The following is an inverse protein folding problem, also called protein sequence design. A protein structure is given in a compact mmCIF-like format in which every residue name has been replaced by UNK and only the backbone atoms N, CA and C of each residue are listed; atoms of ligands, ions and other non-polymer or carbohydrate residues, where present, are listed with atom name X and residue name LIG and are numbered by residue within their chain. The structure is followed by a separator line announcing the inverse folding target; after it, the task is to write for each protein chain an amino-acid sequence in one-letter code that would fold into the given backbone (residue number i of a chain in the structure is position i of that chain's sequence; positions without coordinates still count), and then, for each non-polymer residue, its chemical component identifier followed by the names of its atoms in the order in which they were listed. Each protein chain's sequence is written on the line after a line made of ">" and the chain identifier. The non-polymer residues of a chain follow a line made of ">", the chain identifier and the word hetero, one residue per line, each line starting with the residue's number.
data_IF_769201920177
#
_entry.id   IF_769201920177
#
_cell.length_a   1.000
_cell.length_b   1.000
_cell.length_c   1.000
_cell.angle_alpha   90.00
_cell.angle_beta   90.00
_cell.angle_gamma   90.00
#
_symmetry.space_group_name_H-M   'P 1'
#
loop_
_entity.id
_entity.type
_entity.pdbx_description
1 polymer ?
#
# COMPACT_ATOMS: atom_id res chain seq x y z
N UNK A 1 2.20 22.76 13.89
CA UNK A 1 1.79 22.66 12.53
C UNK A 1 1.91 20.97 11.91
N UNK A 2 1.31 20.55 10.78
CA UNK A 2 1.24 19.20 10.58
C UNK A 2 1.68 19.44 9.01
N UNK A 3 2.57 19.12 8.30
CA UNK A 3 2.94 18.47 6.94
C UNK A 3 1.58 18.26 6.18
N UNK A 4 1.38 19.13 5.02
CA UNK A 4 0.13 18.65 4.21
C UNK A 4 0.87 18.44 2.97
N UNK A 5 -0.19 18.12 2.26
CA UNK A 5 -0.05 17.87 0.73
C UNK A 5 0.97 19.12 -0.07
N UNK A 6 2.21 18.72 -0.88
CA UNK A 6 3.10 19.47 -1.01
C UNK A 6 3.87 20.35 -0.64
N UNK A 7 3.80 20.17 0.72
CA UNK A 7 4.65 20.66 1.87
C UNK A 7 5.68 19.86 1.90
N UNK A 8 7.05 20.84 2.31
CA UNK A 8 8.35 20.13 2.98
C UNK A 8 8.69 20.76 4.31
N UNK A 9 9.64 19.98 4.70
CA UNK A 9 10.14 20.65 5.99
C UNK A 9 10.34 21.92 6.29
N UNK A 10 11.13 22.77 5.00
CA UNK A 10 11.53 23.61 5.37
C UNK A 10 10.61 24.76 4.83
N UNK A 11 9.07 24.69 3.75
CA UNK A 11 8.33 25.17 4.23
C UNK A 11 7.31 24.97 5.24
N UNK A 12 7.06 24.39 5.92
CA UNK A 12 6.57 24.33 7.12
C UNK A 12 6.79 25.57 8.30
N UNK A 13 8.74 24.83 8.03
CA UNK A 13 8.78 26.22 8.87
C UNK A 13 8.92 27.24 8.45
N UNK A 14 8.78 27.66 7.50
CA UNK A 14 8.78 29.22 6.99
C UNK A 14 7.35 29.71 7.32
N UNK A 15 6.40 28.77 7.10
CA UNK A 15 4.90 29.17 7.79
C UNK A 15 5.22 29.69 8.97
N UNK A 16 6.39 29.88 10.10
CA UNK A 16 6.28 29.69 11.67
C UNK A 16 7.30 31.24 11.45
N UNK A 17 7.43 32.07 12.73
CA UNK A 17 8.50 33.57 12.85
C UNK A 17 9.74 32.81 13.16
N UNK A 18 10.33 31.78 12.63
CA UNK A 18 11.66 31.13 12.42
C UNK A 18 12.47 32.16 11.48
N UNK A 19 13.61 33.09 11.59
CA UNK A 19 14.31 33.17 10.42
C UNK A 19 14.96 32.29 9.80
N UNK A 20 15.69 32.60 8.64
CA UNK A 20 16.73 31.94 7.67
C UNK A 20 17.62 31.59 7.96
N UNK A 21 18.03 32.14 9.06
CA UNK A 21 19.73 31.60 9.54
C UNK A 21 19.06 30.02 10.83
N UNK A 22 17.92 30.38 11.50
CA UNK A 22 17.37 29.44 12.30
C UNK A 22 16.78 28.14 11.82
N UNK A 23 16.07 28.38 10.56
CA UNK A 23 15.93 27.47 9.80
C UNK A 23 16.49 26.14 9.27
N UNK A 24 17.85 26.98 9.06
CA UNK A 24 19.32 26.22 8.42
C UNK A 24 19.78 25.68 9.62
N UNK A 25 20.50 26.30 10.87
CA UNK A 25 20.84 25.69 11.97
C UNK A 25 19.82 24.49 12.34
N UNK A 26 18.28 24.17 12.57
CA UNK A 26 17.46 23.23 12.37
C UNK A 26 17.47 21.97 11.53
N UNK A 27 18.12 22.38 10.08
CA UNK A 27 18.43 21.68 9.18
C UNK A 27 19.40 20.67 9.53
N UNK A 28 20.96 21.84 10.22
CA UNK A 28 22.09 20.90 10.09
C UNK A 28 21.98 20.42 11.24
N UNK A 29 21.42 20.42 12.61
CA UNK A 29 21.06 19.66 13.96
C UNK A 29 20.40 18.84 13.45
N UNK A 30 19.48 18.50 12.45
CA UNK A 30 18.12 17.40 12.33
C UNK A 30 18.92 15.98 11.53
N UNK A 31 20.29 16.78 10.60
CA UNK A 31 20.71 15.63 9.20
C UNK A 31 21.27 14.59 9.22
N UNK A 32 21.79 14.27 11.00
CA UNK A 32 22.07 12.56 11.53
C UNK A 32 21.17 11.95 11.96
N UNK A 33 20.29 12.86 12.65
CA UNK A 33 19.05 12.37 13.24
C UNK A 33 17.55 11.69 12.23
N UNK A 34 17.27 12.65 11.29
CA UNK A 34 16.16 12.00 10.29
C UNK A 34 16.34 12.70 9.30
N UNK A 35 16.18 12.32 8.52
CA UNK A 35 15.85 12.20 6.91
C UNK A 35 14.87 13.11 6.13
N UNK A 36 14.89 14.22 6.72
CA UNK A 36 14.13 15.50 6.35
C UNK A 36 13.04 15.77 5.16
N UNK A 37 13.91 14.53 4.07
CA UNK A 37 13.37 14.85 2.60
C UNK A 37 12.45 13.60 2.71
N UNK A 38 12.16 12.91 3.54
CA UNK A 38 11.24 11.48 3.03
C UNK A 38 10.65 11.92 4.52
N UNK A 39 10.20 13.03 4.97
CA UNK A 39 9.28 13.24 5.57
C UNK A 39 7.63 13.07 5.07
N UNK A 40 7.01 12.12 6.16
CA UNK A 40 5.65 12.32 4.79
C UNK A 40 4.22 13.13 5.38
N UNK A 41 3.09 13.65 4.31
CA UNK A 41 2.48 14.01 4.80
C UNK A 41 1.70 13.86 6.11
N UNK A 42 0.90 14.46 6.84
CA UNK A 42 0.60 13.61 8.73
C UNK A 42 2.12 14.01 9.50
N UNK A 43 3.48 14.46 8.84
CA UNK A 43 4.04 14.53 10.22
C UNK A 43 3.94 15.82 10.68
N UNK A 44 3.33 15.93 12.26
CA UNK A 44 3.84 16.73 13.44
C UNK A 44 4.87 17.88 13.81
N UNK A 45 4.85 19.05 13.83
CA UNK A 45 5.99 19.68 14.33
C UNK A 45 5.30 20.47 15.11
N UNK A 46 6.20 20.74 16.51
CA UNK A 46 5.80 21.26 17.67
C UNK A 46 6.61 22.64 17.85
N UNK A 47 6.70 24.25 17.68
CA UNK A 47 7.66 25.04 18.10
C UNK A 47 7.25 25.44 19.19
N UNK A 48 8.43 25.30 20.20
CA UNK A 48 8.36 26.05 21.46
C UNK A 48 8.98 27.31 21.55
N UNK A 49 8.64 28.33 22.31
CA UNK A 49 9.41 29.36 22.64
C UNK A 49 8.97 30.68 23.65
N UNK A 50 10.00 30.79 24.17
CA UNK A 50 10.25 31.66 25.56
C UNK A 50 9.86 33.15 25.39
N UNK A 51 9.38 33.86 25.96
CA UNK A 51 9.32 35.43 25.51
C UNK A 51 10.34 35.99 26.59
N UNK A 52 11.57 36.14 26.05
CA UNK A 52 13.01 36.67 26.87
C UNK A 52 13.19 38.50 26.12
N UNK A 53 12.71 39.38 27.21
CA UNK A 53 12.72 40.56 27.01
C UNK A 53 11.80 41.33 25.70
N UNK A 54 10.84 41.22 26.08
CA UNK A 54 9.33 41.04 25.21
C UNK A 54 9.71 40.48 23.38
N UNK A 55 10.66 39.84 23.37
CA UNK A 55 10.72 39.21 22.11
C UNK A 55 10.91 37.62 22.01
N UNK A 56 10.19 36.99 21.20
CA UNK A 56 9.54 35.45 20.96
C UNK A 56 11.01 35.12 20.66
N UNK A 57 11.59 34.09 21.25
CA UNK A 57 12.84 33.37 21.35
C UNK A 57 12.42 31.57 21.02
N UNK A 58 12.48 31.50 20.13
CA UNK A 58 12.06 29.77 20.14
C UNK A 58 13.07 28.92 20.68
N UNK A 59 12.97 28.34 21.74
CA UNK A 59 13.65 26.85 22.15
C UNK A 59 13.61 26.11 22.16
N UNK A 60 12.63 25.31 21.31
CA UNK A 60 12.86 23.87 21.02
C UNK A 60 11.98 23.91 19.91
N UNK A 61 12.20 22.91 18.34
CA UNK A 61 11.28 22.54 17.84
C UNK A 61 11.10 20.93 18.10
N UNK A 62 10.30 20.28 17.90
CA UNK A 62 9.71 18.98 18.07
C UNK A 62 8.92 18.42 17.10
N UNK A 63 9.84 17.25 16.59
CA UNK A 63 9.59 16.92 15.20
C UNK A 63 8.94 15.31 15.51
N UNK A 64 7.28 14.55 15.31
CA UNK A 64 7.08 13.61 15.21
C UNK A 64 6.93 12.54 13.72
N UNK A 65 7.81 12.37 13.27
CA UNK A 65 7.71 11.41 11.62
C UNK A 65 6.35 10.64 12.17
N UNK A 66 6.18 9.73 13.07
CA UNK A 66 4.71 9.02 13.65
C UNK A 66 4.39 8.73 15.28
N UNK A 67 3.85 7.73 14.97
CA UNK A 67 3.37 8.11 16.71
C UNK A 67 4.51 7.29 17.37
N UNK A 68 5.82 6.69 17.30
CA UNK A 68 6.85 5.86 17.58
C UNK A 68 7.74 7.00 17.99
N UNK A 69 7.81 7.97 17.18
CA UNK A 69 9.45 8.63 17.42
C UNK A 69 9.17 9.90 17.72
N UNK A 70 9.95 11.03 18.44
CA UNK A 70 9.99 11.91 19.10
C UNK A 70 11.51 12.66 18.94
N UNK A 71 11.50 13.59 17.38
CA UNK A 71 12.84 14.03 17.74
C UNK A 71 12.56 15.58 18.01
N UNK A 72 13.40 16.17 19.38
CA UNK A 72 13.52 17.54 19.77
C UNK A 72 14.71 18.08 19.79
N UNK A 73 14.86 18.97 18.47
CA UNK A 73 15.78 20.24 18.37
C UNK A 73 15.65 21.20 18.96
N UNK A 74 16.39 20.89 20.28
CA UNK A 74 16.49 21.81 21.71
C UNK A 74 17.86 22.60 21.29
N UNK A 75 17.75 24.33 21.41
CA UNK A 75 18.05 25.66 21.39
C UNK A 75 19.09 25.59 22.32
N UNK A 76 20.39 25.87 22.95
CA UNK A 76 21.70 25.81 23.68
C UNK A 76 22.67 26.34 23.23
N UNK A 77 22.76 27.59 23.80
CA UNK A 77 23.89 28.43 23.80
C UNK A 77 24.07 28.91 22.23
N UNK A 78 22.71 29.28 21.75
CA UNK A 78 22.56 29.81 20.28
C UNK A 78 22.32 28.60 19.38
N UNK A 79 23.02 27.96 19.25
CA UNK A 79 23.13 26.27 18.86
C UNK A 79 22.07 25.33 19.51
N UNK A 80 21.01 24.81 17.80
CA UNK A 80 20.38 23.61 18.01
C UNK A 80 21.04 22.49 18.09
N UNK A 81 20.78 21.27 18.71
CA UNK A 81 21.21 19.74 19.16
C UNK A 81 19.77 19.06 18.83
N UNK A 82 20.02 17.70 18.05
CA UNK A 82 19.00 16.85 17.84
C UNK A 82 19.40 15.64 19.14
N UNK A 83 17.87 15.65 19.28
CA UNK A 83 17.59 14.44 20.64
C UNK A 83 16.86 13.19 19.82
N UNK A 84 16.95 11.90 19.42
CA UNK A 84 15.60 11.15 19.05
C UNK A 84 15.47 10.27 20.01
N UNK A 85 14.09 10.28 20.98
CA UNK A 85 13.60 9.61 21.55
C UNK A 85 12.80 8.63 20.85
N UNK A 86 12.63 7.22 21.15
CA UNK A 86 11.74 5.97 20.87
C UNK A 86 11.00 5.35 21.70
N UNK A 87 9.58 5.36 21.66
CA UNK A 87 8.50 4.80 22.56
C UNK A 87 9.09 3.40 22.50
N UNK A 88 9.23 3.17 24.38
CA UNK A 88 9.03 1.38 24.48
C UNK A 88 7.88 1.22 23.83
N UNK A 89 7.32 0.10 23.04
CA UNK A 89 6.32 -0.64 22.51
C UNK A 89 6.13 -1.68 22.87
N UNK A 90 4.81 -2.87 23.36
CA UNK A 90 5.13 -3.56 23.73
C UNK A 90 4.03 -4.68 22.72
N UNK A 91 4.42 -5.78 22.23
CA UNK A 91 3.61 -6.47 21.45
C UNK A 91 2.57 -7.17 22.18
N UNK A 92 1.55 -7.44 22.28
CA UNK A 92 0.77 -8.34 22.21
C UNK A 92 -0.19 -8.67 21.03
N UNK A 93 -0.75 -9.96 21.45
CA UNK A 93 -1.92 -10.90 20.70
C UNK A 93 -2.65 -11.32 21.01
N UNK A 94 -3.96 -10.74 20.28
CA UNK A 94 -5.08 -10.46 20.42
C UNK A 94 -6.11 -11.46 19.94
N UNK A 95 -6.54 -11.90 20.76
CA UNK A 95 -7.81 -13.44 20.09
C UNK A 95 -9.27 -12.67 20.08
N UNK A 96 -10.20 -13.17 18.91
CA UNK A 96 -11.20 -12.59 18.85
C UNK A 96 -12.21 -13.57 18.08
N UNK A 97 -13.73 -13.92 18.83
CA UNK A 97 -14.31 -14.77 17.79
C UNK A 97 -16.06 -13.90 18.02
N UNK A 98 -16.48 -13.83 16.85
CA UNK A 98 -17.54 -12.75 16.82
C UNK A 98 -18.80 -13.51 15.55
N UNK A 99 -19.72 -13.30 16.24
CA UNK A 99 -20.55 -13.92 15.24
C UNK A 99 -20.99 -12.11 14.49
N UNK A 100 -21.33 -13.00 12.96
CA UNK A 100 -21.67 -11.28 12.23
C UNK A 100 -22.93 -11.28 12.54
N UNK A 101 -23.14 -9.77 12.65
CA UNK A 101 -24.30 -8.85 12.59
C UNK A 101 -24.34 -7.51 11.65
N UNK A 102 -25.15 -7.31 10.18
CA UNK A 102 -25.33 -6.64 9.64
C UNK A 102 -23.89 -6.80 8.72
N UNK A 103 -23.05 -7.09 8.89
CA UNK A 103 -21.80 -6.24 8.15
C UNK A 103 -20.66 -7.41 9.33
N UNK A 104 -19.36 -7.87 8.44
CA UNK A 104 -17.73 -8.44 8.72
C UNK A 104 -17.36 -6.96 9.75
N UNK A 105 -17.48 -5.66 9.08
CA UNK A 105 -17.07 -4.31 9.62
C UNK A 105 -17.73 -4.20 10.99
N UNK A 106 -19.03 -4.10 10.73
CA UNK A 106 -19.27 -3.53 12.27
C UNK A 106 -19.31 -4.26 13.24
N UNK A 107 -19.41 -5.68 13.05
CA UNK A 107 -19.17 -6.73 14.14
C UNK A 107 -17.48 -6.92 14.54
N UNK A 108 -16.84 -6.91 13.59
CA UNK A 108 -15.31 -6.45 14.34
C UNK A 108 -15.40 -5.11 15.09
N UNK A 109 -15.72 -4.44 14.43
CA UNK A 109 -15.70 -2.45 14.91
C UNK A 109 -16.27 -2.64 16.63
N UNK A 110 -17.54 -3.27 16.52
CA UNK A 110 -18.01 -3.35 18.04
C UNK A 110 -17.47 -3.54 18.51
N UNK A 111 -16.38 -4.74 18.43
CA UNK A 111 -15.30 -5.25 19.59
C UNK A 111 -13.84 -4.81 19.81
N UNK A 112 -13.91 -3.38 19.28
CA UNK A 112 -12.56 -2.91 19.20
C UNK A 112 -11.68 -3.27 18.40
N UNK A 113 -11.79 -4.35 17.52
CA UNK A 113 -10.68 -4.36 16.27
C UNK A 113 -10.43 -3.34 15.28
N UNK A 114 -9.20 -2.69 15.38
CA UNK A 114 -8.53 -1.44 14.51
C UNK A 114 -9.07 -2.01 13.19
N UNK A 115 -9.47 -0.10 12.49
CA UNK A 115 -9.71 -0.48 11.04
C UNK A 115 -8.46 -1.06 10.12
N UNK A 116 -8.03 -0.93 9.85
CA UNK A 116 -6.80 -1.41 9.18
C UNK A 116 -6.47 -2.78 9.17
N UNK A 117 -7.00 -3.42 10.43
CA UNK A 117 -7.20 -4.76 10.53
C UNK A 117 -8.22 -5.51 10.12
N UNK A 118 -9.18 -5.01 10.20
CA UNK A 118 -10.70 -4.58 9.87
C UNK A 118 -9.99 -4.96 8.26
N UNK A 119 -9.89 -3.81 7.34
CA UNK A 119 -9.24 -4.10 6.15
C UNK A 119 -8.50 -5.03 5.42
N UNK A 120 -7.58 -5.51 6.30
CA UNK A 120 -6.74 -6.42 6.03
C UNK A 120 -7.42 -7.67 6.29
N UNK A 121 -7.87 -7.99 7.33
CA UNK A 121 -9.29 -9.35 7.33
C UNK A 121 -9.86 -9.65 6.22
N UNK A 122 -10.44 -8.40 5.78
CA UNK A 122 -11.63 -8.44 4.39
C UNK A 122 -10.25 -8.29 2.80
N UNK A 123 -9.56 -8.25 2.96
CA UNK A 123 -8.67 -8.15 1.75
C UNK A 123 -8.06 -9.56 1.90
N UNK A 124 -7.56 -10.44 2.61
CA UNK A 124 -7.21 -11.63 2.89
C UNK A 124 -8.23 -12.50 2.30
N UNK A 125 -9.72 -12.53 2.52
CA UNK A 125 -10.66 -13.49 2.06
C UNK A 125 -11.36 -12.96 0.38
N UNK A 126 -11.10 -11.62 0.37
CA UNK A 126 -11.85 -11.14 -1.24
C UNK A 126 -11.56 -11.86 -2.64
N UNK A 127 -10.91 -13.05 -2.81
CA UNK A 127 -10.53 -13.87 -3.52
C UNK A 127 -11.57 -15.07 -3.32
N UNK A 128 -11.87 -15.15 -2.39
CA UNK A 128 -12.72 -16.31 -2.36
C UNK A 128 -14.18 -16.51 -1.35
N UNK A 129 -14.35 -14.93 -1.50
CA UNK A 129 -15.69 -14.81 -0.59
C UNK A 129 -16.35 -13.55 -1.18
N UNK A 130 -17.46 -13.85 -1.83
CA UNK A 130 -18.01 -12.34 -1.84
C UNK A 130 -18.82 -11.80 -0.74
N UNK A 131 -18.22 -10.83 -0.47
CA UNK A 131 -18.69 -10.44 1.24
C UNK A 131 -20.06 -9.80 0.88
N UNK A 132 -20.70 -9.26 -0.13
CA UNK A 132 -22.26 -8.87 -0.22
C UNK A 132 -23.21 -10.25 -1.10
N UNK A 133 -22.32 -11.44 -0.80
CA UNK A 133 -23.41 -12.43 -1.42
C UNK A 133 -23.30 -13.49 -0.23
N UNK A 134 -22.16 -14.03 -0.29
CA UNK A 134 -21.50 -15.32 0.93
C UNK A 134 -22.03 -15.08 2.20
N UNK A 135 -21.70 -13.63 3.27
CA UNK A 135 -21.60 -13.51 4.50
C UNK A 135 -23.50 -13.15 4.27
N UNK A 136 -23.80 -13.96 5.89
CA UNK A 136 -24.98 -13.67 6.35
C UNK A 136 -25.08 -13.54 7.64
N UNK A 137 -26.10 -13.30 8.72
CA UNK A 137 -25.68 -13.04 10.06
C UNK A 137 -25.47 -14.71 10.75
N UNK A 138 -25.09 -14.74 11.67
CA UNK A 138 -24.57 -16.05 12.14
C UNK A 138 -23.74 -16.14 11.50
N UNK A 139 -22.89 -15.78 10.41
CA UNK A 139 -21.62 -16.32 10.30
C UNK A 139 -20.66 -16.20 11.55
N UNK A 140 -19.49 -17.21 11.47
CA UNK A 140 -18.66 -16.75 12.37
C UNK A 140 -17.50 -16.34 11.94
N UNK A 141 -16.35 -15.08 13.22
CA UNK A 141 -15.16 -14.47 12.25
C UNK A 141 -14.71 -15.21 13.67
N UNK A 142 -12.84 -15.43 13.16
CA UNK A 142 -11.41 -15.74 14.39
C UNK A 142 -11.35 -14.87 13.48
N UNK A 143 -10.07 -14.15 14.42
CA UNK A 143 -8.78 -13.30 14.05
C UNK A 143 -8.05 -13.50 15.49
N UNK A 144 -6.74 -13.26 15.31
CA UNK A 144 -5.50 -13.36 16.00
C UNK A 144 -5.04 -12.12 15.11
N UNK A 145 -4.39 -11.40 16.02
CA UNK A 145 -3.69 -10.30 15.30
C UNK A 145 -3.22 -9.72 16.45
N UNK A 146 -1.50 -9.24 15.90
CA UNK A 146 -0.51 -8.52 16.88
C UNK A 146 -1.01 -6.60 17.11
N UNK A 147 -0.76 -6.09 18.18
CA UNK A 147 -0.94 -4.57 18.51
C UNK A 147 0.06 -4.33 19.30
N UNK A 148 0.33 -2.49 19.22
CA UNK A 148 1.79 -2.44 20.24
C UNK A 148 1.07 -1.16 20.78
N UNK A 149 1.69 -1.70 22.17
CA UNK A 149 0.55 -0.19 22.91
C UNK A 149 1.99 0.24 23.68
N UNK A 150 1.77 1.35 24.29
CA UNK A 150 3.30 2.20 24.96
C UNK A 150 2.89 1.76 26.32
N UNK A 151 4.02 2.41 27.40
CA UNK A 151 3.69 1.81 29.05
C UNK A 151 2.54 2.53 29.53
N UNK A 152 1.40 3.57 28.88
CA UNK A 152 0.06 3.87 29.58
C UNK A 152 -0.52 2.86 28.49
N UNK A 153 -0.51 1.74 28.30
CA UNK A 153 -1.71 0.96 27.17
C UNK A 153 -1.83 1.74 26.74
N UNK A 154 -1.41 2.63 26.12
CA UNK A 154 -2.11 3.62 24.56
C UNK A 154 -2.21 2.44 23.12
N UNK A 155 -3.18 2.15 22.71
CA UNK A 155 -2.32 1.90 20.91
C UNK A 155 -1.77 2.56 20.36
N UNK A 156 -0.54 2.33 19.61
CA UNK A 156 0.57 2.84 19.06
C UNK A 156 0.26 2.56 17.58
N UNK A 157 0.14 1.67 17.60
CA UNK A 157 0.19 0.52 15.80
C UNK A 157 0.19 -0.50 15.86
N UNK A 158 -0.80 -0.86 14.94
CA UNK A 158 -1.07 -2.59 14.91
C UNK A 158 -0.10 -3.34 14.03
N UNK A 159 0.13 -4.77 14.05
CA UNK A 159 0.90 -5.82 13.49
C UNK A 159 0.12 -6.32 12.38
N UNK A 160 0.80 -7.39 12.13
CA UNK A 160 0.25 -8.52 11.04
C UNK A 160 -1.14 -9.30 12.01
N UNK A 161 -2.10 -10.15 11.22
CA UNK A 161 -3.05 -10.99 11.38
C UNK A 161 -2.00 -12.03 11.47
N UNK A 162 -2.27 -13.03 12.23
CA UNK A 162 -1.71 -14.50 12.18
C UNK A 162 -2.40 -15.35 11.96
N UNK A 163 -3.86 -15.61 12.44
CA UNK A 163 -4.90 -16.16 12.14
C UNK A 163 -6.40 -15.19 11.63
N UNK A 164 -6.94 -16.23 10.88
CA UNK A 164 -8.25 -15.47 10.47
C UNK A 164 -9.23 -17.02 10.28
N UNK A 165 -9.90 -16.33 10.36
CA UNK A 165 -11.23 -17.52 10.13
C UNK A 165 -12.57 -17.18 9.19
N UNK A 166 -13.30 -17.45 8.68
CA UNK A 166 -14.74 -17.29 8.19
C UNK A 166 -15.37 -18.26 8.13
N UNK A 167 -16.46 -18.72 9.17
CA UNK A 167 -17.21 -19.63 9.27
C UNK A 167 -18.59 -19.18 8.59
N UNK A 168 -18.89 -19.72 7.43
CA UNK A 168 -19.90 -19.90 6.67
C UNK A 168 -21.00 -20.65 6.78
N UNK A 169 -21.89 -21.04 6.30
CA UNK A 169 -23.39 -21.81 7.00
C UNK A 169 -23.08 -23.09 6.15
N UNK A 170 -21.79 -23.30 4.95
CA UNK A 170 -22.02 -25.13 4.64
C UNK A 170 -19.78 -24.76 4.07
N UNK A 171 -19.40 -23.95 4.59
CA UNK A 171 -17.67 -23.91 4.64
C UNK A 171 -17.54 -22.69 5.42
N UNK A 172 -16.01 -23.09 5.71
CA UNK A 172 -15.34 -22.53 6.49
C UNK A 172 -13.71 -22.27 5.80
N UNK A 173 -13.66 -20.81 5.49
CA UNK A 173 -12.05 -20.33 4.93
C UNK A 173 -11.17 -19.85 6.24
N UNK A 174 -9.83 -20.99 6.29
CA UNK A 174 -9.17 -20.07 7.38
C UNK A 174 -7.49 -20.27 6.50
N UNK A 175 -7.52 -19.07 7.09
CA UNK A 175 -5.56 -18.52 6.70
C UNK A 175 -4.58 -18.14 7.96
N UNK A 176 -3.31 -19.28 7.97
CA UNK A 176 -2.18 -18.65 8.84
C UNK A 176 -1.24 -18.13 7.82
N UNK A 177 -0.39 -17.53 9.03
CA UNK A 177 0.27 -16.20 8.36
C UNK A 177 1.86 -17.17 8.24
N UNK A 178 2.64 -17.16 7.21
CA UNK A 178 3.63 -17.48 7.55
C UNK A 178 4.81 -16.41 7.02
N UNK A 179 5.89 -16.40 7.95
CA UNK A 179 6.75 -15.60 7.57
C UNK A 179 8.26 -16.29 7.70
N UNK A 180 8.84 -15.59 6.18
CA UNK A 180 10.29 -15.81 5.87
C UNK A 180 11.10 -14.70 5.42
N UNK A 181 11.96 -14.59 6.33
CA UNK A 181 12.82 -13.01 6.48
C UNK A 181 11.72 -11.70 6.30
N UNK A 182 11.62 -11.58 5.16
CA UNK A 182 11.02 -10.20 4.71
C UNK A 182 9.98 -10.27 3.98
N UNK A 183 8.97 -11.85 3.72
CA UNK A 183 8.11 -12.41 2.76
C UNK A 183 7.05 -12.60 3.91
N UNK A 184 6.25 -12.28 3.90
CA UNK A 184 4.54 -12.50 4.52
C UNK A 184 3.49 -12.97 3.42
N UNK A 185 3.19 -14.58 3.67
CA UNK A 185 1.92 -14.48 3.05
C UNK A 185 0.96 -15.76 4.38
N UNK A 186 0.03 -15.76 3.71
CA UNK A 186 -0.79 -16.45 4.05
C UNK A 186 -1.45 -17.62 3.63
N UNK A 187 -1.73 -19.66 3.74
CA UNK A 187 -1.85 -19.88 3.88
C UNK A 187 -3.24 -20.76 4.22
N UNK A 188 -3.67 -21.54 3.71
CA UNK A 188 -5.02 -22.45 4.71
C UNK A 188 -3.98 -23.65 5.09
N UNK A 189 -4.78 -24.78 5.60
CA UNK A 189 -4.62 -25.74 6.48
C UNK A 189 -3.78 -26.63 5.47
N UNK A 190 -4.23 -26.71 4.21
CA UNK A 190 -3.80 -27.70 3.25
C UNK A 190 -2.92 -27.10 2.79
N UNK A 191 -1.73 -25.78 3.20
CA UNK A 191 -0.63 -25.16 2.15
C UNK A 191 -0.65 -24.50 1.40
N UNK A 192 -1.98 -24.59 0.69
CA UNK A 192 -2.44 -23.57 -0.33
C UNK A 192 -2.64 -21.86 0.13
N UNK A 193 -2.12 -21.53 -0.89
CA UNK A 193 -1.48 -19.55 -1.12
C UNK A 193 -3.44 -19.11 -0.87
N UNK A 194 -3.40 -18.60 0.07
CA UNK A 194 -4.55 -17.14 0.00
C UNK A 194 -4.38 -16.63 -0.93
N UNK A 195 -3.26 -15.97 -1.27
CA UNK A 195 -2.89 -14.89 -2.46
C UNK A 195 -3.54 -16.22 -3.69
N UNK A 196 -4.75 -15.57 -4.63
CA UNK A 196 -4.19 -16.48 -6.03
C UNK A 196 -3.38 -15.81 -6.73
N UNK A 197 -3.08 -16.93 -7.54
CA UNK A 197 -1.47 -16.03 -8.18
C UNK A 197 -1.40 -15.32 -8.87
N UNK A 198 -2.64 -15.09 -9.60
CA UNK A 198 -2.85 -13.78 -10.42
C UNK A 198 -4.50 -13.21 -10.07
N UNK A 199 -4.00 -12.37 -10.06
CA UNK A 199 -5.66 -11.42 -9.93
C UNK A 199 -6.41 -11.34 -11.77
N UNK A 200 -7.42 -11.32 -11.80
CA UNK A 200 -8.16 -11.69 -13.21
C UNK A 200 -8.73 -10.13 -13.22
N UNK A 201 -8.15 -9.04 -12.34
CA UNK A 201 -8.72 -7.88 -12.96
C UNK A 201 -7.81 -6.71 -12.28
N UNK A 202 -6.63 -6.49 -12.66
CA UNK A 202 -5.35 -5.52 -11.79
C UNK A 202 -6.26 -4.02 -12.43
N UNK A 203 -7.09 -3.84 -12.20
CA UNK A 203 -7.14 -2.38 -12.63
C UNK A 203 -8.59 -2.18 -11.75
N UNK A 204 -8.66 -0.58 -11.01
CA UNK A 204 -9.84 -0.85 -10.21
C UNK A 204 -10.69 0.10 -11.11
N UNK A 205 -12.24 0.29 -11.15
CA UNK A 205 -12.84 0.79 -12.02
C UNK A 205 -13.20 1.21 -13.63
N UNK A 206 -12.25 -0.28 -14.09
CA UNK A 206 -12.27 -0.45 -15.23
C UNK A 206 -13.33 -1.30 -15.96
N UNK A 207 -13.79 -0.95 -17.34
CA UNK A 207 -14.76 -2.09 -17.81
C UNK A 207 -14.12 -2.81 -18.80
N UNK A 208 -14.77 -4.45 -18.58
CA UNK A 208 -13.82 -5.10 -19.78
C UNK A 208 -14.44 -4.80 -21.15
N UNK A 209 -13.53 -4.21 -22.05
CA UNK A 209 -13.90 -3.66 -23.45
C UNK A 209 -13.86 -5.07 -24.29
N UNK A 210 -12.60 -5.55 -24.39
CA UNK A 210 -12.96 -7.11 -25.35
C UNK A 210 -11.96 -8.02 -24.55
N UNK A 211 -12.58 -9.35 -24.78
CA UNK A 211 -11.97 -10.35 -24.08
C UNK A 211 -11.48 -11.04 -24.87
N UNK A 212 -10.54 -12.18 -24.49
CA UNK A 212 -10.24 -13.41 -25.27
C UNK A 212 -10.03 -14.03 -26.20
N UNK A 213 -10.18 -14.35 -27.42
CA UNK A 213 -10.59 -15.06 -28.37
C UNK A 213 -10.39 -14.61 -29.94
N UNK A 214 -10.76 -15.32 -30.53
CA UNK A 214 -10.91 -14.56 -32.37
C UNK A 214 -11.60 -13.62 -32.77
N UNK A 215 -11.21 -12.32 -32.71
CA UNK A 215 -12.40 -11.14 -33.17
C UNK A 215 -11.01 -10.57 -34.35
N UNK A 216 -12.30 -9.54 -35.13
CA UNK A 216 -11.50 -8.65 -36.40
C UNK A 216 -10.66 -8.05 -35.25
N UNK A 217 -9.95 -7.30 -35.87
CA UNK A 217 -8.51 -6.44 -35.25
C UNK A 217 -9.14 -4.98 -35.58
N UNK A 218 -8.94 -4.63 -34.80
CA UNK A 218 -9.60 -3.01 -34.85
C UNK A 218 -9.13 -2.13 -35.41
N UNK A 219 -7.75 -2.64 -36.01
CA UNK A 219 -7.07 -1.41 -37.08
C UNK A 219 -6.37 -2.40 -37.99
N UNK A 220 -6.14 -3.57 -38.07
CA UNK A 220 -5.75 -4.40 -39.26
C UNK A 220 -6.83 -4.89 -40.11
N UNK A 221 -8.22 -4.77 -39.77
CA UNK A 221 -9.09 -5.23 -40.40
C UNK A 221 -9.31 -6.51 -40.60
N UNK A 222 -8.54 -7.75 -40.31
CA UNK A 222 -8.83 -9.24 -40.55
C UNK A 222 -9.18 -9.50 -39.42
N UNK A 223 -9.34 -10.75 -39.20
CA UNK A 223 -9.83 -11.85 -37.69
C UNK A 223 -8.62 -12.13 -37.51
N UNK A 224 -8.41 -12.06 -36.01
CA UNK A 224 -6.97 -12.28 -35.04
C UNK A 224 -7.45 -12.54 -33.79
N UNK A 225 -6.63 -13.79 -33.50
CA UNK A 225 -6.56 -13.90 -31.63
C UNK A 225 -6.15 -13.07 -31.30
N UNK A 226 -7.52 -12.67 -29.95
CA UNK A 226 -6.69 -11.33 -28.98
C UNK A 226 -6.42 -12.40 -27.72
N UNK A 227 -4.93 -12.21 -27.63
CA UNK A 227 -3.90 -12.77 -26.83
C UNK A 227 -4.22 -12.65 -25.30
N UNK A 228 -5.06 -11.49 -25.11
CA UNK A 228 -5.19 -11.04 -23.71
C UNK A 228 -6.55 -10.51 -23.43
N UNK A 229 -6.77 -9.59 -22.60
CA UNK A 229 -8.05 -8.68 -22.57
C UNK A 229 -7.95 -8.09 -22.33
N UNK A 230 -8.71 -6.67 -22.73
CA UNK A 230 -9.12 -5.20 -22.67
C UNK A 230 -9.67 -4.50 -21.59
N UNK A 231 -9.21 -3.97 -20.97
CA UNK A 231 -9.92 -3.36 -19.82
C UNK A 231 -9.76 -1.78 -20.28
N UNK A 232 -10.99 -1.12 -20.38
CA UNK A 232 -10.80 0.30 -20.66
C UNK A 232 -10.98 1.17 -19.75
N UNK A 233 -10.03 2.22 -19.62
CA UNK A 233 -10.23 2.98 -18.23
C UNK A 233 -9.47 4.25 -18.85
N UNK A 234 -9.31 5.66 -18.23
CA UNK A 234 -9.30 7.42 -18.81
C UNK A 234 -7.21 7.05 -18.09
N UNK A 235 -6.92 7.59 -19.49
CA UNK A 235 -5.55 7.71 -19.19
C UNK A 235 -4.64 8.27 -17.76
N UNK A 236 -3.65 7.69 -16.81
CA UNK A 236 -3.79 7.81 -16.12
C UNK A 236 -3.83 7.29 -14.78
N UNK A 237 -5.32 6.11 -14.82
CA UNK A 237 -5.47 5.14 -13.94
C UNK A 237 -4.89 4.02 -13.37
N UNK A 238 -4.17 4.14 -12.40
CA UNK A 238 -3.11 3.04 -11.74
C UNK A 238 -3.54 1.75 -12.19
N UNK A 239 -2.90 1.00 -13.07
CA UNK A 239 -2.56 -0.23 -13.23
C UNK A 239 -1.68 -1.56 -12.07
N UNK A 240 -2.53 -2.12 -11.54
CA UNK A 240 -1.37 -2.80 -10.23
C UNK A 240 -1.01 -4.31 -10.97
N UNK A 241 0.27 -4.49 -9.72
CA UNK A 241 0.42 -6.03 -10.37
C UNK A 241 -0.42 -7.27 -10.24
N UNK A 242 -0.95 -7.62 -11.26
CA UNK A 242 -1.66 -9.18 -10.51
C UNK A 242 -1.70 -9.96 -10.00
N UNK A 243 0.04 -10.54 -10.06
CA UNK A 243 0.47 -11.00 -8.26
C UNK A 243 1.99 -10.50 -8.14
N UNK A 244 2.51 -11.35 -6.75
CA UNK A 244 3.78 -11.07 -6.55
C UNK A 244 5.09 -11.64 -7.22
N UNK A 245 5.51 -10.93 -7.80
CA UNK A 245 6.74 -11.30 -8.59
C UNK A 245 7.84 -10.43 -8.78
N UNK A 246 8.95 -10.67 -9.86
CA UNK A 246 9.75 -9.74 -10.39
C UNK A 246 9.39 -8.97 -11.65
N UNK A 247 9.64 -7.88 -12.09
CA UNK A 247 9.87 -7.57 -13.19
C UNK A 247 10.51 -8.30 -14.55
N UNK A 248 10.45 -8.81 -15.27
CA UNK A 248 11.10 -9.63 -16.13
C UNK A 248 11.63 -8.82 -17.62
N UNK A 249 10.53 -7.79 -17.40
CA UNK A 249 10.66 -6.87 -18.80
C UNK A 249 9.92 -5.90 -18.72
N UNK A 250 10.97 -4.75 -18.64
CA UNK A 250 10.36 -2.81 -18.36
C UNK A 250 10.82 -2.13 -19.90
N UNK A 251 9.75 -1.38 -20.75
CA UNK A 251 10.30 -0.76 -21.76
C UNK A 251 9.29 -1.06 -22.60
N UNK A 252 9.62 0.11 -24.09
CA UNK A 252 8.75 -0.28 -25.63
C UNK A 252 9.17 -1.48 -26.04
N UNK A 253 7.65 -2.39 -26.07
CA UNK A 253 7.81 -3.29 -27.16
C UNK A 253 7.10 -3.08 -28.32
N UNK A 254 7.23 -2.77 -29.31
CA UNK A 254 6.84 -2.87 -30.21
C UNK A 254 5.55 -2.22 -30.63
N UNK A 255 3.59 -2.98 -30.67
CA UNK A 255 2.68 -3.04 -30.83
C UNK A 255 2.01 -2.77 -29.20
N UNK A 256 2.50 -3.35 -28.47
CA UNK A 256 2.43 -2.78 -27.03
C UNK A 256 2.31 -2.01 -26.50
N UNK A 257 3.24 -0.88 -27.07
CA UNK A 257 4.14 0.25 -26.47
C UNK A 257 4.57 0.02 -25.45
N UNK A 258 4.31 0.95 -24.28
CA UNK A 258 5.34 0.77 -22.81
C UNK A 258 4.33 -0.17 -22.48
N UNK A 259 5.32 -0.82 -22.08
CA UNK A 259 5.18 -2.23 -21.72
C UNK A 259 6.00 -2.96 -20.11
N UNK A 260 4.78 -3.87 -19.53
CA UNK A 260 5.70 -4.25 -18.18
C UNK A 260 5.43 -5.77 -18.50
N UNK A 261 6.19 -6.62 -18.59
CA UNK A 261 5.75 -8.30 -17.68
C UNK A 261 6.60 -8.36 -16.48
N UNK A 262 5.90 -8.95 -15.69
CA UNK A 262 5.67 -9.88 -14.53
C UNK A 262 6.15 -11.61 -14.72
N UNK A 263 7.16 -11.59 -13.70
CA UNK A 263 7.59 -13.27 -13.38
C UNK A 263 7.00 -13.51 -12.32
N UNK A 264 6.52 -14.77 -12.07
CA UNK A 264 5.37 -14.75 -10.86
C UNK A 264 6.10 -16.11 -10.36
N UNK A 265 6.02 -16.51 -9.30
CA UNK A 265 5.72 -17.87 -8.59
C UNK A 265 5.12 -19.11 -9.74
N UNK A 266 5.45 -19.99 -9.96
CA UNK A 266 4.47 -21.34 -10.18
C UNK A 266 4.66 -21.77 -11.67
N UNK A 267 5.36 -20.78 -12.50
CA UNK A 267 5.53 -21.02 -14.29
C UNK A 267 4.55 -19.57 -14.70
N UNK A 268 3.93 -18.52 -13.67
CA UNK A 268 2.96 -17.47 -14.31
C UNK A 268 3.89 -16.25 -14.93
N UNK A 269 3.18 -15.78 -16.01
CA UNK A 269 3.73 -14.43 -15.86
C UNK A 269 2.39 -13.85 -16.35
N UNK A 270 2.51 -12.24 -16.07
CA UNK A 270 1.50 -11.19 -16.30
C UNK A 270 2.21 -10.42 -17.11
N UNK A 271 1.41 -9.58 -18.48
CA UNK A 271 1.44 -8.39 -19.13
C UNK A 271 0.79 -7.16 -19.20
N UNK A 272 1.41 -6.44 -18.89
CA UNK A 272 0.48 -5.40 -19.41
C UNK A 272 0.76 -4.21 -20.21
N UNK A 273 0.56 -3.93 -21.64
CA UNK A 273 0.53 -2.85 -22.42
C UNK A 273 -0.46 -1.89 -22.12
N UNK A 274 0.08 -0.75 -23.22
CA UNK A 274 0.02 0.32 -23.76
C UNK A 274 -0.06 1.58 -22.77
N UNK A 275 0.57 1.22 -21.69
CA UNK A 275 0.87 2.18 -20.92
C UNK A 275 1.65 3.50 -21.30
N UNK A 276 0.97 4.83 -20.05
CA UNK A 276 1.27 6.21 -20.26
C UNK A 276 2.27 5.99 -19.44
N UNK A 277 2.70 5.64 -18.83
CA UNK A 277 4.30 5.73 -17.80
C UNK A 277 4.03 4.24 -17.21
N UNK A 278 5.17 4.74 -16.55
CA UNK A 278 5.48 3.66 -15.25
C UNK A 278 5.21 4.37 -14.13
N UNK A 279 5.29 3.56 -12.91
CA UNK A 279 5.79 3.87 -11.51
C UNK A 279 6.52 4.32 -10.82
N UNK A 280 6.92 5.11 -9.87
CA UNK A 280 8.15 5.35 -9.53
C UNK A 280 9.17 3.96 -9.29
N UNK A 281 10.38 4.11 -9.38
CA UNK A 281 11.25 2.60 -8.89
C UNK A 281 10.78 1.40 -9.90
N UNK A 282 10.41 1.32 -10.78
CA UNK A 282 10.27 0.25 -11.47
C UNK A 282 11.03 0.23 -12.40
N UNK A 283 11.96 -0.69 -12.04
CA UNK A 283 12.58 -1.11 -13.12
C UNK A 283 13.03 -2.74 -13.31
N UNK A 284 14.11 -3.04 -14.42
CA UNK A 284 14.04 -5.06 -14.67
C UNK A 284 14.11 -5.46 -13.23
N UNK A 285 14.46 -6.62 -12.57
CA UNK A 285 14.83 -7.55 -11.97
C UNK A 285 14.20 -6.93 -10.49
N UNK A 286 13.12 -5.64 -10.24
CA UNK A 286 12.26 -5.14 -8.83
C UNK A 286 11.56 -6.19 -8.38
N UNK A 287 11.27 -6.55 -7.50
CA UNK A 287 10.58 -7.21 -6.81
C UNK A 287 9.06 -6.68 -6.73
N UNK A 288 8.09 -6.59 -7.08
CA UNK A 288 6.45 -6.33 -6.92
C UNK A 288 5.64 -6.89 -5.83
N UNK A 289 4.68 -6.42 -5.41
CA UNK A 289 3.56 -7.12 -4.56
C UNK A 289 2.25 -7.08 -5.57
N UNK A 290 1.82 -8.14 -5.46
CA UNK A 290 0.18 -8.27 -5.43
C UNK A 290 -0.62 -7.19 -4.81
N UNK A 291 -1.34 -5.86 -6.26
CA UNK A 291 -2.02 -4.67 -6.29
C UNK A 291 -0.96 -3.42 -5.77
N UNK A 292 0.24 -4.13 -6.04
CA UNK A 292 1.05 -2.71 -5.95
C UNK A 292 1.00 -1.75 -7.51
N UNK A 293 0.95 -0.69 -7.28
CA UNK A 293 1.00 0.00 -8.60
C UNK A 293 2.28 -0.11 -9.31
N UNK A 294 2.21 -0.31 -10.61
CA UNK A 294 3.31 -0.14 -11.65
C UNK A 294 3.52 0.37 -12.86
N UNK A 295 1.91 1.18 -13.47
CA UNK A 295 2.08 1.52 -13.92
C UNK A 295 0.56 2.12 -14.52
N UNK A 296 0.63 3.28 -15.25
CA UNK A 296 -0.80 3.64 -15.41
C UNK A 296 -1.17 3.72 -16.93
N UNK A 297 -2.67 3.61 -17.30
CA UNK A 297 -3.04 3.54 -18.36
C UNK A 297 -2.50 4.76 -19.49
N UNK A 298 -2.77 4.06 -20.39
CA UNK A 298 -2.50 4.66 -21.66
C UNK A 298 -2.97 4.42 -23.36
N UNK A 299 -2.51 4.97 -24.39
CA UNK A 299 -2.60 4.58 -25.32
C UNK A 299 -1.36 4.16 -26.38
N UNK A 300 -0.49 3.76 -25.54
CA UNK A 300 0.87 3.85 -26.56
C UNK A 300 0.76 2.94 -27.44
N UNK A 301 1.54 2.47 -28.33
CA UNK A 301 1.68 1.56 -29.35
C UNK A 301 0.80 1.17 -30.69
N UNK A 302 -0.04 0.29 -30.78
CA UNK A 302 -1.06 -0.23 -31.94
C UNK A 302 -2.24 -0.24 -30.43
N UNK A 303 -3.06 1.28 -30.69
CA UNK A 303 -3.74 1.06 -29.43
C UNK A 303 -4.76 2.26 -30.27
N UNK A 304 -6.23 1.58 -30.00
CA UNK A 304 -7.51 2.77 -30.96
C UNK A 304 -8.24 4.13 -29.92
N UNK A 305 -7.32 3.98 -28.53
CA UNK A 305 -7.86 4.61 -27.44
C UNK A 305 -7.33 4.24 -25.81
N UNK A 306 -7.66 5.14 -24.70
CA UNK A 306 -7.48 4.50 -23.49
C UNK A 306 -7.60 3.25 -23.16
N UNK A 307 -6.48 2.76 -22.96
CA UNK A 307 -7.03 1.00 -22.19
C UNK A 307 -5.63 0.44 -21.87
N UNK A 308 -5.78 -0.96 -21.07
CA UNK A 308 -5.20 -2.13 -20.54
C UNK A 308 -5.54 -2.45 -21.40
N UNK A 309 -4.12 -3.58 -22.27
CA UNK A 309 -4.58 -5.13 -22.73
C UNK A 309 -3.82 -5.85 -21.38
N UNK A 310 -4.11 -6.73 -20.81
CA UNK A 310 -3.19 -7.37 -19.79
C UNK A 310 -3.89 -8.84 -20.56
N UNK A 311 -2.51 -9.91 -20.11
CA UNK A 311 -2.18 -10.90 -20.73
C UNK A 311 -1.49 -12.08 -18.88
N UNK A 312 -1.99 -13.09 -19.21
CA UNK A 312 -1.71 -13.82 -18.00
C UNK A 312 -1.02 -15.22 -19.33
N UNK A 313 0.32 -15.64 -18.84
CA UNK A 313 1.32 -16.21 -19.79
C UNK A 313 1.50 -17.46 -18.48
N UNK A 314 1.27 -18.55 -19.04
CA UNK A 314 1.39 -19.75 -18.17
C UNK A 314 2.37 -21.09 -18.71
N UNK A 315 3.25 -21.10 -18.48
CA UNK A 315 4.44 -21.99 -19.20
C UNK A 315 4.77 -21.55 -20.73
N UNK A 316 4.61 -20.22 -21.10
CA UNK A 316 4.90 -19.62 -22.01
C UNK A 316 3.95 -19.72 -23.55
N UNK A 317 2.98 -19.98 -22.84
CA UNK A 317 1.21 -20.09 -23.21
C UNK A 317 0.47 -18.69 -22.91
N UNK A 318 -0.22 -18.36 -24.07
CA UNK A 318 -1.42 -17.31 -23.49
C UNK A 318 -2.81 -17.71 -23.41
#
# INVERSE_FOLDING_TARGET
>A
YELEEGDTFISTLKKTNLNAKEIDQLIIAAKDTIEINKLQIGTRLEIISDLIKEKRVITEVIIYPDNEEKISLLKKDGKFSARKDIKKLYSELLFHEVEVDKSIYLSLKNINVPDNIIMSFVQLFSFDIDFQRDIRDKNKIKILFEQFKDNNDKLIKTGSIFFAEIILTKDSYELYKFQDNDYIEYFNSNGKSATKAIMKTPINGARLSSAYGMRKHPILGYNKKHMGVDFAAPTGTPIMAAGTGHIEYIGTNGGAGKYIRIKHLNGYKTSYSHLSSYASGMRKNVRVKQGQTIGYVGSTGLSTGPHLHYEVIFNGEK
#
